data_IF_304518869068
#
_entry.id   IF_304518869068
#
_cell.length_a   1.000
_cell.length_b   1.000
_cell.length_c   1.000
_cell.angle_alpha   90.00
_cell.angle_beta   90.00
_cell.angle_gamma   90.00
#
_symmetry.space_group_name_H-M   'P 1'
#
loop_
_entity.id
_entity.type
_entity.pdbx_description
1 polymer ?
#
# COMPACT_ATOMS: atom_id res chain seq x y z
N UNK A 1 -5.85 -7.66 -20.91
CA UNK A 1 -4.56 -6.89 -20.59
C UNK A 1 -4.07 -7.72 -19.13
N UNK A 2 -3.53 -8.54 -18.73
CA UNK A 2 -3.41 -9.06 -17.36
C UNK A 2 -2.66 -7.72 -16.19
N UNK A 3 -3.28 -7.52 -15.57
CA UNK A 3 -2.57 -6.39 -14.32
C UNK A 3 -2.23 -7.81 -13.48
N UNK A 4 -1.07 -8.14 -13.42
CA UNK A 4 -0.71 -8.61 -12.29
C UNK A 4 -1.06 -7.85 -11.49
N UNK A 5 -1.88 -8.96 -9.44
CA UNK A 5 -1.71 -7.99 -8.57
C UNK A 5 0.03 -7.76 -7.92
N UNK A 6 -0.21 -6.14 -8.27
CA UNK A 6 1.36 -5.59 -8.03
C UNK A 6 0.58 -5.64 -6.62
N UNK A 7 1.30 -6.24 -5.58
CA UNK A 7 1.34 -5.81 -3.91
C UNK A 7 1.88 -4.88 -3.90
N UNK A 8 1.58 -3.39 -4.87
CA UNK A 8 2.12 -2.08 -4.62
C UNK A 8 2.03 -1.43 -3.05
N UNK A 9 2.55 -1.99 -1.84
CA UNK A 9 2.19 -1.13 -0.74
C UNK A 9 2.72 0.12 -0.66
N UNK A 10 1.87 1.18 -0.48
CA UNK A 10 2.74 2.67 -0.25
C UNK A 10 2.94 2.52 1.57
N UNK A 11 4.16 2.68 1.51
CA UNK A 11 4.78 3.01 3.22
C UNK A 11 4.60 4.77 3.16
N UNK A 12 3.71 4.81 4.03
CA UNK A 12 3.57 6.26 4.42
C UNK A 12 4.10 6.57 6.00
N UNK A 13 5.44 7.07 5.68
CA UNK A 13 5.72 7.36 7.37
C UNK A 13 5.69 9.20 7.43
N UNK A 14 5.01 8.97 8.76
CA UNK A 14 4.75 9.90 9.54
C UNK A 14 5.99 10.43 10.51
N UNK A 15 5.72 11.68 10.85
CA UNK A 15 6.51 12.47 11.38
C UNK A 15 6.73 11.87 12.64
N UNK A 16 6.04 11.29 13.94
CA UNK A 16 6.65 10.53 14.91
C UNK A 16 7.53 9.05 14.20
N UNK A 17 6.29 8.42 13.16
CA UNK A 17 7.52 7.07 12.63
C UNK A 17 9.04 7.83 11.84
N UNK A 18 9.51 8.75 11.92
CA UNK A 18 10.90 8.86 11.16
C UNK A 18 11.61 9.04 12.91
N UNK A 19 11.24 8.93 13.46
CA UNK A 19 11.97 9.18 14.60
C UNK A 19 13.39 7.59 15.19
N UNK A 20 14.31 7.73 15.36
CA UNK A 20 15.03 6.81 15.61
C UNK A 20 15.05 7.15 17.11
N UNK A 21 15.38 5.80 17.79
CA UNK A 21 15.73 5.49 19.21
C UNK A 21 17.04 4.75 19.50
N UNK A 22 17.68 5.07 20.83
CA UNK A 22 19.00 4.27 20.86
C UNK A 22 18.86 2.97 20.46
N UNK A 23 18.41 2.36 20.79
CA UNK A 23 18.26 0.56 20.53
C UNK A 23 17.12 0.71 19.25
N UNK A 24 16.78 1.35 18.65
CA UNK A 24 15.63 1.34 17.09
C UNK A 24 16.87 0.14 15.83
N UNK A 25 16.63 -0.66 15.49
CA UNK A 25 16.79 -1.64 14.13
C UNK A 25 18.12 -0.51 13.30
N UNK A 26 18.70 -0.91 13.00
CA UNK A 26 19.75 -0.09 12.16
C UNK A 26 20.32 -0.98 11.05
N UNK A 27 20.47 -0.81 9.86
CA UNK A 27 21.56 -1.05 8.42
C UNK A 27 22.88 -0.65 8.76
N UNK A 28 23.40 -2.29 8.68
CA UNK A 28 24.94 -2.03 8.90
C UNK A 28 25.42 -2.07 7.33
N UNK A 29 26.43 -0.82 7.29
CA UNK A 29 27.19 -0.95 6.01
C UNK A 29 28.65 -1.82 5.91
N UNK A 30 29.15 -2.15 5.01
CA UNK A 30 30.17 -2.81 4.41
C UNK A 30 31.50 -2.69 5.21
N UNK A 31 31.15 -1.30 5.98
CA UNK A 31 32.55 -0.92 6.94
C UNK A 31 31.87 -0.70 8.24
N UNK A 32 30.87 -1.40 8.80
CA UNK A 32 30.78 -1.70 10.19
C UNK A 32 29.79 -0.51 10.70
N UNK A 33 29.33 0.71 9.69
CA UNK A 33 28.87 1.89 10.39
C UNK A 33 27.28 1.39 10.28
N UNK A 34 27.01 2.19 11.38
CA UNK A 34 25.28 1.47 11.68
C UNK A 34 24.57 3.03 11.27
N UNK A 35 23.63 2.91 10.58
CA UNK A 35 22.37 3.79 10.54
C UNK A 35 21.40 3.64 11.07
N UNK A 36 20.98 3.58 12.49
CA UNK A 36 19.80 3.79 12.71
C UNK A 36 18.59 4.27 12.23
N UNK A 37 17.73 3.12 11.88
CA UNK A 37 16.54 3.67 11.43
C UNK A 37 14.97 3.43 12.22
N UNK A 38 14.05 3.80 11.30
CA UNK A 38 13.09 3.91 12.12
C UNK A 38 12.22 2.84 12.39
N UNK A 39 11.83 2.11 13.12
CA UNK A 39 10.61 0.61 13.19
C UNK A 39 10.11 0.49 11.85
N UNK A 40 9.31 1.61 11.52
CA UNK A 40 8.29 1.66 10.47
C UNK A 40 9.10 1.68 8.87
N UNK A 41 10.82 1.81 8.89
CA UNK A 41 11.51 1.53 7.95
C UNK A 41 11.99 0.35 7.84
N UNK A 42 12.40 -0.51 9.16
CA UNK A 42 12.52 -1.73 9.14
C UNK A 42 11.50 -2.57 8.64
N UNK A 43 10.42 -2.12 8.62
CA UNK A 43 9.20 -3.08 7.83
C UNK A 43 9.17 -3.34 6.79
N UNK A 44 9.67 -1.86 6.07
CA UNK A 44 9.75 -1.63 4.80
C UNK A 44 10.57 -2.66 4.20
N UNK A 45 11.96 -2.65 4.56
CA UNK A 45 13.01 -3.53 4.21
C UNK A 45 12.75 -5.06 4.32
N UNK A 46 12.14 -5.13 5.08
CA UNK A 46 11.93 -6.63 5.54
C UNK A 46 10.90 -7.18 4.69
N UNK A 47 10.31 -6.61 4.11
CA UNK A 47 9.05 -6.68 2.56
C UNK A 47 9.61 -6.84 1.57
N UNK A 48 10.79 -5.99 1.47
CA UNK A 48 11.80 -5.96 0.22
C UNK A 48 12.73 -7.11 0.01
N UNK A 49 13.33 -6.95 1.22
CA UNK A 49 14.05 -8.70 1.24
C UNK A 49 13.31 -9.85 0.74
N UNK A 50 12.08 -10.02 1.49
CA UNK A 50 11.32 -11.15 1.21
C UNK A 50 10.80 -11.19 -0.52
N UNK A 51 10.41 -10.34 -1.19
CA UNK A 51 10.28 -9.97 -2.32
C UNK A 51 11.62 -10.13 -3.33
N UNK A 52 12.44 -9.72 -2.62
CA UNK A 52 13.90 -10.02 -3.34
C UNK A 52 14.62 -11.77 -3.31
N UNK A 53 14.29 -11.97 -2.37
CA UNK A 53 14.29 -13.40 -1.90
C UNK A 53 13.89 -14.83 -2.76
N UNK A 54 12.73 -14.02 -3.00
CA UNK A 54 11.52 -14.74 -3.86
C UNK A 54 11.80 -14.73 -5.38
N UNK A 55 13.23 -13.96 -5.71
CA UNK A 55 13.59 -13.34 -6.88
C UNK A 55 12.69 -12.33 -7.67
N UNK A 56 11.37 -11.97 -7.11
CA UNK A 56 10.62 -10.68 -7.57
C UNK A 56 12.15 -9.35 -7.62
N UNK A 57 11.61 -8.59 -8.83
CA UNK A 57 12.18 -7.46 -8.96
C UNK A 57 11.20 -6.30 -7.68
N UNK A 58 12.16 -5.40 -7.46
CA UNK A 58 11.08 -3.94 -6.56
C UNK A 58 11.58 -3.21 -7.07
N UNK A 59 10.60 -2.09 -7.19
CA UNK A 59 10.77 -0.74 -7.77
C UNK A 59 9.93 -0.16 -6.47
N UNK A 60 11.31 1.12 -5.84
CA UNK A 60 11.32 2.08 -4.67
C UNK A 60 10.90 3.54 -5.59
N UNK A 61 9.91 3.94 -4.83
CA UNK A 61 9.21 5.52 -5.65
C UNK A 61 9.17 6.35 -4.83
N UNK A 62 9.90 7.77 -4.65
CA UNK A 62 9.13 8.79 -3.87
C UNK A 62 8.00 9.20 -3.87
N UNK A 63 7.58 8.98 -3.37
CA UNK A 63 5.55 10.07 -3.45
C UNK A 63 5.82 11.54 -2.59
N UNK A 64 5.04 12.05 -2.97
CA UNK A 64 4.57 13.65 -2.60
C UNK A 64 3.67 13.09 -1.70
N UNK A 65 3.44 13.78 -0.28
CA UNK A 65 2.30 14.10 0.02
C UNK A 65 1.07 14.41 0.04
N UNK A 66 1.13 15.00 -1.06
CA UNK A 66 -0.11 15.66 -2.22
C UNK A 66 0.51 15.25 -3.24
N UNK A 67 -0.84 14.71 -3.95
CA UNK A 67 -0.53 13.81 -5.51
C UNK A 67 -1.41 14.90 -6.67
N UNK A 68 -1.78 14.95 -7.88
CA UNK A 68 -2.25 15.44 -8.31
C UNK A 68 -3.58 14.02 -8.56
N UNK A 69 -4.87 14.42 -8.84
CA UNK A 69 -5.71 12.44 -8.64
C UNK A 69 -5.23 11.76 -10.10
N UNK A 70 -4.66 11.78 -10.81
CA UNK A 70 -3.85 10.90 -12.08
C UNK A 70 -2.78 10.15 -11.48
N UNK A 71 -2.01 10.92 -10.61
CA UNK A 71 -0.91 10.60 -10.48
C UNK A 71 -1.20 9.69 -8.84
N UNK A 72 -1.94 9.96 -8.17
CA UNK A 72 -2.57 8.86 -7.04
C UNK A 72 -3.04 7.89 -7.51
N UNK A 73 -4.20 7.74 -8.63
CA UNK A 73 -4.49 6.88 -9.08
C UNK A 73 -3.57 5.49 -9.74
N UNK A 74 -2.53 6.22 -10.38
CA UNK A 74 -1.17 5.61 -10.94
C UNK A 74 -0.33 4.87 -9.38
N UNK A 75 -0.43 5.42 -8.75
CA UNK A 75 0.18 4.95 -7.31
C UNK A 75 -0.22 4.21 -6.60
N UNK A 76 -1.79 3.74 -6.40
CA UNK A 76 -2.49 2.66 -5.73
C UNK A 76 -2.41 1.47 -6.98
N UNK A 77 -2.42 1.49 -8.23
CA UNK A 77 -2.70 1.02 -9.26
C UNK A 77 -4.11 0.72 -10.19
N UNK A 78 -4.81 2.08 -9.79
CA UNK A 78 -6.00 2.26 -10.25
C UNK A 78 -6.49 2.19 -11.45
N UNK A 79 -7.45 2.47 -12.15
CA UNK A 79 -7.96 3.04 -13.07
C UNK A 79 -8.25 4.85 -12.71
N UNK A 80 -7.39 5.58 -13.56
CA UNK A 80 -7.68 7.11 -13.54
C UNK A 80 -9.09 7.54 -13.31
N UNK A 81 -10.12 6.97 -14.35
CA UNK A 81 -11.50 7.41 -14.29
C UNK A 81 -12.22 6.61 -13.10
N UNK A 82 -11.94 5.98 -12.47
CA UNK A 82 -12.19 5.06 -11.01
C UNK A 82 -12.05 5.53 -10.42
N UNK A 83 -10.79 6.40 -10.25
CA UNK A 83 -10.13 7.38 -9.04
C UNK A 83 -11.12 8.64 -9.13
N UNK A 84 -11.25 8.93 -10.02
CA UNK A 84 -12.08 10.34 -10.53
C UNK A 84 -13.01 10.30 -10.20
N UNK A 85 -13.80 9.44 -10.60
CA UNK A 85 -15.47 9.16 -10.22
C UNK A 85 -15.51 8.84 -8.67
N UNK A 86 -14.65 8.25 -7.81
CA UNK A 86 -14.95 7.62 -6.36
C UNK A 86 -14.51 9.16 -5.69
N UNK A 87 -13.70 10.51 -6.35
CA UNK A 87 -13.45 11.07 -5.72
C UNK A 87 -14.50 11.92 -5.98
N UNK A 88 -15.34 12.16 -6.95
CA UNK A 88 -16.05 12.93 -7.54
C UNK A 88 -17.90 12.77 -6.93
N UNK A 89 -17.74 11.67 -6.28
CA UNK A 89 -18.99 10.62 -5.11
C UNK A 89 -18.20 11.38 -4.01
N UNK A 90 -17.50 11.94 -3.62
CA UNK A 90 -17.14 12.03 -2.04
C UNK A 90 -16.27 10.97 -1.21
N UNK A 91 -15.77 9.96 -1.95
CA UNK A 91 -14.99 8.92 -1.60
C UNK A 91 -13.85 9.38 -0.48
N UNK A 92 -13.10 10.43 -1.14
CA UNK A 92 -12.04 11.36 -0.06
C UNK A 92 -11.87 12.95 -0.93
N UNK A 93 -11.40 13.75 0.23
CA UNK A 93 -11.32 15.32 0.39
C UNK A 93 -10.32 15.36 -1.47
N UNK A 94 -10.64 16.50 -1.63
CA UNK A 94 -9.92 16.61 -3.01
C UNK A 94 -9.80 18.42 -2.87
N UNK A 95 -8.88 18.84 -3.84
CA UNK A 95 -8.21 20.34 -4.03
C UNK A 95 -8.15 20.65 -5.40
N UNK A 96 -8.95 21.53 -5.75
CA UNK A 96 -8.89 22.02 -6.67
C UNK A 96 -8.18 23.19 -7.32
N UNK A 97 -6.86 23.30 -8.38
CA UNK A 97 -6.33 24.58 -8.45
C UNK A 97 -6.91 24.73 -10.07
N UNK A 98 -6.30 25.94 -10.42
CA UNK A 98 -6.43 25.96 -11.77
C UNK A 98 -6.48 24.65 -13.42
N UNK A 99 -5.64 23.95 -13.14
CA UNK A 99 -5.77 23.01 -13.95
C UNK A 99 -5.88 21.34 -13.41
N UNK A 100 -5.82 21.08 -12.09
CA UNK A 100 -5.52 19.74 -11.70
C UNK A 100 -6.08 19.58 -10.37
N UNK A 101 -6.79 19.06 -9.92
CA UNK A 101 -7.48 18.34 -8.80
C UNK A 101 -6.56 17.69 -8.16
N UNK A 102 -5.95 18.03 -6.76
CA UNK A 102 -5.59 17.30 -5.41
C UNK A 102 -5.68 16.72 -4.60
N UNK A 103 -5.21 15.43 -4.59
CA UNK A 103 -5.73 14.78 -2.94
C UNK A 103 -4.48 14.45 -2.29
N UNK A 104 -4.58 14.63 -1.21
CA UNK A 104 -3.45 13.80 -0.01
C UNK A 104 -3.48 12.36 -0.54
N UNK A 105 -2.05 12.06 -0.13
CA UNK A 105 -1.91 10.56 -0.40
C UNK A 105 -2.32 9.76 0.72
N UNK A 106 -2.27 10.38 2.22
CA UNK A 106 -2.68 9.58 3.11
C UNK A 106 -3.91 9.56 3.01
N UNK A 107 -5.48 9.64 2.44
CA UNK A 107 -6.38 9.79 2.21
C UNK A 107 -6.79 8.48 1.06
N UNK A 108 -5.95 8.61 0.07
CA UNK A 108 -6.00 7.89 -1.41
C UNK A 108 -5.36 6.60 -0.67
N UNK A 109 -4.78 6.35 0.17
CA UNK A 109 -4.24 5.10 0.82
C UNK A 109 -5.16 4.46 1.42
N UNK A 110 -5.82 5.31 2.56
CA UNK A 110 -6.74 4.84 3.56
C UNK A 110 -7.89 4.26 2.78
N UNK A 111 -8.45 5.03 1.31
CA UNK A 111 -9.37 4.53 0.64
C UNK A 111 -9.05 3.09 -0.47
N UNK A 112 -7.94 2.45 -0.77
CA UNK A 112 -7.28 1.54 -1.25
C UNK A 112 -7.35 0.50 -0.35
N UNK A 113 -6.95 0.61 0.88
CA UNK A 113 -6.71 -0.46 2.07
C UNK A 113 -8.31 -0.83 2.48
N UNK A 114 -9.41 0.30 2.63
CA UNK A 114 -10.14 -0.17 2.68
C UNK A 114 -11.50 -1.11 1.44
N UNK A 115 -10.70 -0.87 0.16
CA UNK A 115 -11.56 -1.58 -1.11
C UNK A 115 -10.38 -2.65 -1.12
N UNK A 116 -9.12 -3.08 -0.43
CA UNK A 116 -8.71 -4.49 -0.24
C UNK A 116 -9.10 -4.94 0.73
N UNK A 117 -9.81 -4.90 1.83
CA UNK A 117 -10.45 -5.01 2.83
C UNK A 117 -11.47 -5.37 2.06
N UNK A 118 -12.32 -5.02 1.92
CA UNK A 118 -13.96 -5.57 1.56
C UNK A 118 -14.10 -6.20 0.28
N UNK A 119 -12.69 -6.56 -0.95
CA UNK A 119 -12.89 -7.24 -1.49
C UNK A 119 -12.46 -9.07 -0.92
N UNK A 120 -11.41 -8.42 -0.19
CA UNK A 120 -11.31 -9.74 0.86
C UNK A 120 -11.97 -10.47 1.40
N UNK A 121 -12.95 -9.75 2.26
CA UNK A 121 -13.88 -10.21 3.25
C UNK A 121 -15.06 -10.97 2.01
N UNK A 122 -15.24 -10.21 0.85
CA UNK A 122 -16.18 -10.96 -0.59
C UNK A 122 -15.47 -12.05 -0.96
N UNK A 123 -14.36 -11.98 -0.85
CA UNK A 123 -13.41 -13.18 -1.45
C UNK A 123 -13.67 -14.81 -0.37
N UNK A 124 -14.07 -14.29 0.60
CA UNK A 124 -14.18 -15.46 2.15
C UNK A 124 -15.32 -15.68 1.99
N UNK A 125 -16.37 -14.90 1.54
CA UNK A 125 -17.77 -14.95 1.81
C UNK A 125 -17.98 -16.05 0.66
N UNK A 126 -17.38 -16.26 -0.64
CA UNK A 126 -17.57 -16.79 -1.56
C UNK A 126 -16.75 -18.36 -1.50
N UNK A 127 -15.82 -18.32 -0.81
CA UNK A 127 -14.92 -19.67 -0.33
C UNK A 127 -15.39 -20.04 1.16
N UNK A 128 -16.13 -19.41 1.89
CA UNK A 128 -16.94 -19.90 2.76
C UNK A 128 -18.01 -21.06 2.64
N UNK A 129 -18.14 -21.14 1.37
CA UNK A 129 -20.03 -21.30 0.86
C UNK A 129 -20.11 -22.81 0.47
N UNK A 130 -18.74 -23.24 0.84
CA UNK A 130 -19.08 -25.09 0.20
C UNK A 130 -18.78 -25.89 1.18
N UNK A 131 -19.48 -26.29 2.04
CA UNK A 131 -19.07 -27.42 3.73
C UNK A 131 -19.35 -28.56 2.20
N UNK A 132 -17.99 -28.98 2.56
CA UNK A 132 -18.12 -30.68 1.77
C UNK A 132 -19.00 -31.32 2.47
N UNK A 133 -20.10 -32.08 1.77
CA UNK A 133 -20.99 -33.14 2.17
C UNK A 133 -19.97 -34.33 2.00
N UNK A 134 -18.80 -34.67 3.01
CA UNK A 134 -18.02 -36.18 2.94
C UNK A 134 -18.60 -36.98 4.30
N UNK A 135 -20.35 -37.28 3.90
CA UNK A 135 -20.34 -38.18 4.75
C UNK A 135 -19.22 -38.91 6.21
N UNK A 136 -20.14 -39.09 7.12
CA UNK A 136 -19.87 -40.21 8.22
C UNK A 136 -21.15 -40.08 8.72
N UNK A 137 -22.00 -41.09 8.66
CA UNK A 137 -23.10 -41.63 9.05
C UNK A 137 -22.89 -42.90 8.76
N UNK A 138 -22.47 -43.74 10.23
CA UNK A 138 -23.16 -44.98 11.09
C UNK A 138 -22.57 -45.67 9.98
#
# INVERSE_FOLDING_TARGET
MFRPEMDSRIYLLDEDDRTTAPDAPAVIGPSGERENIPPAVFRVIQHVLEAMRAGRAVKIVPLRTELPIDEAADAIGMGRDDLRKDVSHGAIPFRSSQYVDWVRLVDVIELDNRRYAEQQAALDELMGGDPADDDQQS
#
